data_IF_820068637154
#
_entry.id   IF_820068637154
#
_cell.length_a   1.000
_cell.length_b   1.000
_cell.length_c   1.000
_cell.angle_alpha   90.00
_cell.angle_beta   90.00
_cell.angle_gamma   90.00
#
_symmetry.space_group_name_H-M   'P 1'
#
loop_
_entity.id
_entity.type
_entity.pdbx_description
1 polymer ?
#
# COMPACT_ATOMS: atom_id res chain seq x y z
N UNK A 1 8.04 -11.42 25.03
CA UNK A 1 8.89 -10.73 26.08
C UNK A 1 7.85 -9.29 26.37
N UNK A 2 7.16 -8.79 27.12
CA UNK A 2 6.73 -7.47 27.14
C UNK A 2 7.44 -6.32 27.43
N UNK A 3 7.55 -5.56 26.10
CA UNK A 3 8.38 -4.15 26.74
C UNK A 3 8.37 -4.23 28.12
N UNK A 4 9.21 -3.55 28.68
CA UNK A 4 9.59 -2.81 30.51
C UNK A 4 8.76 -1.85 30.65
N UNK A 5 8.04 -1.51 31.37
CA UNK A 5 6.67 -0.12 31.24
C UNK A 5 7.59 0.48 32.51
N UNK A 6 7.18 1.95 32.10
CA UNK A 6 8.25 2.61 33.34
C UNK A 6 6.58 3.89 33.53
N UNK A 7 6.59 4.06 34.85
CA UNK A 7 5.66 5.16 35.45
C UNK A 7 6.42 6.46 35.51
N UNK A 8 7.52 7.15 34.95
CA UNK A 8 8.39 8.09 35.06
C UNK A 8 7.92 9.29 33.58
N UNK A 9 8.03 10.22 33.87
CA UNK A 9 7.34 11.57 32.85
C UNK A 9 8.49 11.38 31.47
N UNK A 10 7.47 11.58 30.44
CA UNK A 10 8.50 11.67 28.87
C UNK A 10 9.70 12.88 29.56
N UNK A 11 8.90 13.98 30.28
CA UNK A 11 9.82 15.11 30.24
C UNK A 11 10.50 15.78 31.76
N UNK A 12 11.04 16.64 32.09
CA UNK A 12 11.65 16.64 33.41
C UNK A 12 12.37 18.33 32.99
N UNK A 13 11.98 19.12 33.85
CA UNK A 13 12.29 20.36 34.13
C UNK A 13 13.06 20.68 34.91
N UNK A 14 14.26 20.82 34.73
CA UNK A 14 15.04 21.14 36.38
C UNK A 14 15.38 23.27 36.67
N UNK A 15 15.87 23.50 37.89
CA UNK A 15 15.53 24.57 38.04
C UNK A 15 16.73 25.64 37.69
N UNK A 16 17.70 25.28 37.23
CA UNK A 16 18.70 25.60 36.29
C UNK A 16 18.12 25.77 34.12
N UNK A 17 16.69 25.37 34.29
CA UNK A 17 16.19 25.31 33.11
C UNK A 17 15.85 24.67 31.98
N UNK A 18 17.10 24.17 32.47
CA UNK A 18 17.41 22.31 31.59
C UNK A 18 16.58 21.49 31.44
N UNK A 19 15.96 21.11 29.99
CA UNK A 19 14.88 20.70 29.83
C UNK A 19 15.56 18.93 29.34
N UNK A 20 15.03 17.99 30.12
CA UNK A 20 15.40 16.69 29.60
C UNK A 20 14.39 16.17 29.33
N UNK A 21 13.92 15.34 27.97
CA UNK A 21 13.57 14.02 27.63
C UNK A 21 13.71 12.86 27.83
N UNK A 22 13.09 11.80 28.01
CA UNK A 22 12.84 10.16 27.99
C UNK A 22 13.51 9.68 27.09
N UNK A 23 14.92 9.06 26.60
CA UNK A 23 15.09 8.03 25.77
C UNK A 23 15.31 6.84 25.84
N UNK A 24 15.06 6.14 27.01
CA UNK A 24 15.03 5.11 27.05
C UNK A 24 14.66 4.62 28.46
N UNK A 25 14.51 3.12 28.42
CA UNK A 25 14.03 2.35 29.62
C UNK A 25 14.57 1.15 29.87
N UNK A 26 15.23 1.49 31.44
CA UNK A 26 16.19 0.32 31.56
C UNK A 26 15.23 -0.94 32.33
N UNK A 27 16.18 -2.32 32.13
CA UNK A 27 14.99 -3.60 32.36
C UNK A 27 14.29 -3.12 33.40
N UNK A 28 14.84 -2.75 34.52
CA UNK A 28 13.92 -2.66 35.89
C UNK A 28 12.67 -1.44 35.73
N UNK A 29 12.74 -0.72 34.86
CA UNK A 29 11.46 -0.15 34.56
C UNK A 29 11.55 1.56 34.79
N UNK A 30 13.06 1.57 35.18
CA UNK A 30 13.44 3.48 34.96
C UNK A 30 13.59 4.28 33.47
N UNK A 31 13.08 5.68 34.05
CA UNK A 31 13.66 6.36 32.79
C UNK A 31 14.81 6.84 32.54
N UNK A 32 15.25 6.88 31.41
CA UNK A 32 16.86 7.17 31.23
C UNK A 32 16.37 8.43 30.14
N UNK A 33 16.78 9.72 30.38
CA UNK A 33 17.13 10.89 30.03
C UNK A 33 18.20 11.72 29.27
N UNK A 34 18.03 12.41 28.20
CA UNK A 34 18.77 13.39 28.12
C UNK A 34 18.26 14.50 27.56
N UNK A 35 19.52 15.43 27.43
CA UNK A 35 19.10 16.95 27.58
C UNK A 35 18.42 16.92 25.86
N UNK A 36 17.50 18.16 25.85
CA UNK A 36 16.89 18.19 25.00
C UNK A 36 17.75 19.07 23.53
N UNK A 37 18.19 18.75 22.45
CA UNK A 37 18.62 18.60 21.21
C UNK A 37 19.95 18.18 21.58
N UNK A 38 19.93 16.77 21.85
CA UNK A 38 21.46 16.64 22.08
C UNK A 38 21.48 15.53 20.62
N UNK A 39 21.63 15.61 19.66
CA UNK A 39 22.00 15.12 18.30
C UNK A 39 22.73 13.51 18.43
N UNK A 40 23.19 13.58 19.50
CA UNK A 40 24.53 12.52 19.47
C UNK A 40 24.56 11.67 20.91
N UNK A 41 23.52 10.69 21.38
CA UNK A 41 23.64 10.89 22.84
C UNK A 41 24.29 9.08 22.66
N UNK A 42 25.74 8.96 23.09
CA UNK A 42 26.09 7.88 23.09
C UNK A 42 25.49 7.61 24.98
N UNK A 43 25.21 6.10 24.94
CA UNK A 43 24.45 5.31 26.05
C UNK A 43 24.96 5.83 27.08
N UNK A 44 25.91 6.24 27.24
CA UNK A 44 26.63 6.68 28.80
C UNK A 44 26.24 8.36 29.24
N UNK A 45 25.68 8.90 28.58
CA UNK A 45 25.22 10.02 29.01
C UNK A 45 23.44 10.76 29.05
N UNK A 46 22.92 9.27 29.56
CA UNK A 46 21.84 9.13 30.20
C UNK A 46 21.59 9.35 31.63
N UNK A 47 20.76 10.47 32.45
CA UNK A 47 20.38 10.77 33.91
C UNK A 47 19.07 9.78 33.64
N UNK A 48 18.90 9.20 34.99
CA UNK A 48 17.79 8.51 35.60
C UNK A 48 17.40 10.10 36.34
N UNK A 49 15.49 9.37 36.66
CA UNK A 49 14.77 10.46 37.22
C UNK A 49 15.48 11.17 38.92
N UNK A 50 16.19 10.07 39.99
CA UNK A 50 16.48 10.35 40.71
C UNK A 50 18.05 10.95 40.70
N UNK A 51 18.63 10.92 39.96
CA UNK A 51 20.18 11.93 39.47
C UNK A 51 19.01 12.95 38.87
N UNK A 52 18.40 13.25 38.12
CA UNK A 52 17.85 14.52 38.25
C UNK A 52 17.05 15.61 38.93
N UNK A 53 16.73 14.53 40.07
CA UNK A 53 15.96 14.96 40.77
C UNK A 53 17.08 15.90 41.99
N UNK A 54 18.35 15.53 41.95
CA UNK A 54 19.25 16.20 42.80
C UNK A 54 19.71 17.51 42.71
N UNK A 55 19.53 17.49 41.22
CA UNK A 55 19.28 18.74 40.63
C UNK A 55 18.03 19.92 40.91
N UNK A 56 17.18 19.74 41.36
CA UNK A 56 16.02 20.45 41.84
C UNK A 56 14.77 20.45 40.04
N UNK A 57 13.74 19.51 40.40
CA UNK A 57 12.87 19.68 39.62
C UNK A 57 11.45 20.63 39.63
N UNK A 58 11.38 21.35 38.84
CA UNK A 58 10.37 22.50 39.05
C UNK A 58 9.25 22.01 38.06
N UNK A 59 9.12 20.87 37.41
CA UNK A 59 8.00 20.48 36.12
C UNK A 59 8.24 19.16 35.72
N UNK A 60 7.25 18.60 35.40
CA UNK A 60 7.44 17.29 34.67
C UNK A 60 5.96 16.83 34.39
N UNK A 61 6.14 16.63 32.66
CA UNK A 61 5.05 16.85 32.01
C UNK A 61 4.83 14.49 31.47
N UNK A 62 4.15 13.98 31.63
CA UNK A 62 3.68 12.77 31.37
C UNK A 62 3.50 12.34 30.05
N UNK A 63 2.99 13.34 29.24
CA UNK A 63 2.30 13.38 27.50
C UNK A 63 2.98 14.84 27.35
N UNK A 64 3.89 15.36 25.99
CA UNK A 64 4.05 16.28 25.43
C UNK A 64 3.13 16.82 24.42
N UNK A 65 2.68 17.96 24.47
CA UNK A 65 2.76 18.25 23.21
C UNK A 65 3.04 18.46 22.23
N UNK A 66 2.24 17.12 20.83
CA UNK A 66 2.82 16.82 19.95
C UNK A 66 3.60 17.92 19.22
N UNK A 67 4.64 18.44 19.12
CA UNK A 67 5.39 19.19 17.73
C UNK A 67 4.67 19.24 16.74
N UNK A 68 3.80 19.78 16.36
CA UNK A 68 3.48 20.17 14.80
C UNK A 68 4.46 20.30 14.41
N UNK A 69 5.95 19.85 14.21
CA UNK A 69 6.66 19.81 13.26
C UNK A 69 6.37 20.91 11.87
N UNK A 70 7.09 21.37 11.27
CA UNK A 70 6.65 21.87 10.00
C UNK A 70 6.44 20.29 9.24
N UNK A 71 5.40 20.68 8.34
CA UNK A 71 5.01 19.47 7.39
C UNK A 71 5.68 19.18 6.62
N UNK A 72 6.38 18.27 7.06
CA UNK A 72 7.49 17.49 6.40
C UNK A 72 7.53 17.33 4.64
N UNK A 73 8.45 18.50 3.64
CA UNK A 73 7.81 18.01 2.34
C UNK A 73 7.78 16.59 2.24
N UNK A 74 7.44 16.32 1.45
CA UNK A 74 7.05 14.81 1.07
C UNK A 74 8.08 14.42 0.22
N UNK A 75 9.03 13.35 1.18
CA UNK A 75 9.99 12.15 0.20
C UNK A 75 9.35 11.79 -0.81
N UNK A 76 9.99 12.34 -2.19
CA UNK A 76 9.71 11.68 -3.60
C UNK A 76 10.74 10.82 -3.77
N UNK A 77 10.20 9.90 -4.06
CA UNK A 77 11.46 8.48 -4.28
C UNK A 77 10.89 8.32 -5.91
N UNK A 78 12.18 8.50 -6.89
CA UNK A 78 11.74 8.74 -8.02
C UNK A 78 12.05 6.67 -8.96
N UNK A 79 12.94 6.02 -8.01
CA UNK A 79 13.49 4.52 -8.12
C UNK A 79 13.55 3.82 -6.88
N UNK A 80 13.02 2.67 -7.10
CA UNK A 80 13.16 1.26 -6.02
C UNK A 80 14.64 0.57 -6.60
N UNK A 81 15.38 0.15 -5.62
CA UNK A 81 16.58 -0.80 -5.97
C UNK A 81 16.63 -1.97 -5.56
N UNK A 82 15.98 -2.39 -4.38
CA UNK A 82 15.98 -3.70 -3.80
C UNK A 82 15.05 -3.65 -2.77
N UNK A 83 14.37 -5.08 -2.48
CA UNK A 83 13.63 -4.90 -1.39
C UNK A 83 13.52 -5.97 -0.76
N UNK A 84 14.06 -5.95 1.01
CA UNK A 84 14.70 -7.43 1.82
C UNK A 84 13.29 -7.97 2.54
N UNK A 85 12.83 -8.57 2.03
CA UNK A 85 12.07 -9.46 3.15
C UNK A 85 13.01 -9.51 4.12
N UNK A 86 12.09 -9.69 5.60
CA UNK A 86 12.70 -10.02 7.08
C UNK A 86 12.57 -12.04 7.06
N UNK A 87 13.63 -11.87 7.37
CA UNK A 87 13.36 -13.39 8.00
C UNK A 87 12.57 -13.78 8.42
N UNK A 88 12.27 -15.04 8.59
CA UNK A 88 10.77 -15.72 9.45
C UNK A 88 11.01 -15.28 11.02
N UNK A 89 12.20 -15.41 11.24
CA UNK A 89 11.94 -15.07 12.87
C UNK A 89 12.50 -13.72 13.43
N UNK A 90 12.31 -12.60 12.46
CA UNK A 90 12.66 -11.39 12.48
C UNK A 90 11.14 -10.57 12.61
N UNK A 91 11.10 -9.65 13.04
CA UNK A 91 10.15 -8.56 13.39
C UNK A 91 9.94 -8.59 11.98
N UNK A 92 8.49 -8.13 11.18
CA UNK A 92 7.78 -8.25 9.96
C UNK A 92 8.31 -7.05 9.44
N UNK A 93 9.36 -6.26 9.80
CA UNK A 93 9.40 -4.80 9.03
C UNK A 93 9.97 -5.27 7.60
N UNK A 94 9.52 -4.80 6.41
CA UNK A 94 10.33 -4.88 5.15
C UNK A 94 10.61 -3.32 4.70
N UNK A 95 12.31 -4.14 4.04
CA UNK A 95 13.06 -2.56 4.18
C UNK A 95 13.12 -2.46 2.69
N UNK A 96 12.96 -1.39 2.05
CA UNK A 96 12.71 -1.36 0.82
C UNK A 96 13.97 0.14 0.27
N UNK A 97 14.91 -0.35 0.07
CA UNK A 97 16.41 0.31 -0.58
C UNK A 97 15.79 1.28 -1.65
N UNK A 98 15.56 2.67 -1.90
CA UNK A 98 15.46 3.46 -2.71
C UNK A 98 15.99 4.78 -3.01
N UNK A 99 16.02 5.52 -3.99
CA UNK A 99 16.66 7.12 -4.21
C UNK A 99 15.45 7.70 -4.41
N UNK A 100 16.06 8.41 -3.63
CA UNK A 100 15.15 10.22 -3.59
C UNK A 100 15.33 10.97 -4.82
N UNK A 101 14.11 11.72 -5.21
CA UNK A 101 14.20 12.22 -6.41
C UNK A 101 15.59 13.62 -6.24
N UNK A 102 16.65 14.04 -5.38
CA UNK A 102 17.57 14.36 -5.20
C UNK A 102 18.92 13.70 -5.42
N UNK A 103 18.60 12.57 -5.47
CA UNK A 103 19.40 11.44 -5.89
C UNK A 103 20.21 10.80 -4.75
N UNK A 104 19.38 10.87 -3.28
CA UNK A 104 20.12 10.65 -2.36
C UNK A 104 19.60 8.95 -2.12
N UNK A 105 20.20 7.97 -1.77
CA UNK A 105 19.89 7.04 -1.37
C UNK A 105 19.19 7.01 0.33
N UNK A 106 18.39 6.32 0.29
CA UNK A 106 17.27 6.31 1.40
C UNK A 106 16.39 4.56 1.59
N UNK A 107 16.83 4.75 3.01
CA UNK A 107 15.83 2.73 2.96
C UNK A 107 14.54 3.30 3.90
N UNK A 108 13.45 2.92 3.55
CA UNK A 108 12.16 2.86 3.38
C UNK A 108 11.57 1.80 4.78
N UNK A 109 11.31 2.48 5.71
CA UNK A 109 10.75 1.26 6.61
C UNK A 109 9.52 0.81 6.70
N UNK A 110 8.84 -0.04 6.44
CA UNK A 110 7.26 -0.69 6.65
C UNK A 110 7.02 -2.16 7.47
N UNK A 111 6.61 -1.11 8.49
CA UNK A 111 6.15 -2.32 9.62
C UNK A 111 4.98 -2.95 9.19
N UNK A 112 4.19 -4.16 9.85
CA UNK A 112 3.20 -4.81 9.40
C UNK A 112 2.29 -3.89 9.00
N UNK A 113 1.50 -2.46 9.54
CA UNK A 113 0.54 -1.87 9.57
C UNK A 113 0.80 -1.45 7.71
N UNK A 114 2.02 0.02 7.81
CA UNK A 114 2.15 0.45 6.74
C UNK A 114 2.92 -0.79 5.51
N UNK A 115 2.85 -1.70 5.34
CA UNK A 115 2.88 -2.72 4.65
C UNK A 115 1.55 -3.40 4.27
N UNK A 116 0.53 -3.22 5.44
CA UNK A 116 -0.96 -4.13 4.89
C UNK A 116 -1.35 -2.38 4.13
N UNK A 117 -1.65 -1.03 4.47
CA UNK A 117 -1.74 0.30 3.76
C UNK A 117 -1.26 0.56 2.37
N UNK A 118 0.24 -0.21 2.17
CA UNK A 118 1.05 0.14 1.01
C UNK A 118 0.02 -0.96 0.09
N UNK A 119 0.11 -2.24 0.43
CA UNK A 119 -0.39 -3.64 0.12
C UNK A 119 -1.98 -3.11 -0.61
N UNK A 120 -2.78 -2.31 0.62
CA UNK A 120 -4.49 -1.74 -0.04
C UNK A 120 -4.37 -1.14 -1.45
N UNK A 121 -3.25 -0.01 -1.14
CA UNK A 121 -3.13 1.20 -2.05
C UNK A 121 -2.62 0.19 -3.79
N UNK A 122 -1.88 -0.53 -3.74
CA UNK A 122 -1.35 -1.89 -4.83
C UNK A 122 -1.71 -2.88 -4.97
N UNK A 123 -2.32 -3.47 -4.35
CA UNK A 123 -3.94 -4.15 -4.69
C UNK A 123 -4.24 -3.01 -5.95
N UNK A 124 -4.57 -4.14 -6.94
CA UNK A 124 -5.32 -3.52 -7.92
C UNK A 124 -6.82 -3.26 -7.26
N UNK A 125 -7.59 -1.60 -7.58
CA UNK A 125 -8.87 -1.09 -6.60
C UNK A 125 -8.90 -1.72 -7.91
N UNK A 126 -10.31 -3.04 -7.16
CA UNK A 126 -10.86 -3.83 -8.31
C UNK A 126 -11.85 -2.37 -9.05
N UNK A 127 -11.38 -2.03 -9.93
CA UNK A 127 -12.47 -1.22 -10.83
C UNK A 127 -13.39 -2.22 -10.87
N UNK A 128 -14.59 -1.98 -10.76
CA UNK A 128 -15.88 -2.42 -10.03
C UNK A 128 -15.96 -3.29 -11.20
N UNK A 129 -15.78 -3.43 -12.20
CA UNK A 129 -16.47 -4.46 -13.48
C UNK A 129 -15.17 -5.57 -12.46
N UNK A 130 -15.93 -6.60 -12.20
CA UNK A 130 -15.87 -7.98 -11.84
C UNK A 130 -14.92 -8.45 -12.95
N UNK A 131 -13.93 -9.89 -13.06
CA UNK A 131 -13.29 -10.29 -14.00
C UNK A 131 -14.15 -10.76 -14.93
N UNK A 132 -15.89 -10.80 -15.16
CA UNK A 132 -16.55 -11.26 -16.05
C UNK A 132 -16.46 -9.63 -16.98
N UNK A 133 -17.02 -8.79 -16.15
CA UNK A 133 -16.96 -7.73 -17.24
C UNK A 133 -15.54 -6.99 -17.87
N UNK A 134 -14.62 -7.23 -17.21
CA UNK A 134 -13.29 -6.88 -17.92
C UNK A 134 -13.02 -7.77 -19.37
N UNK A 135 -13.35 -9.14 -18.89
CA UNK A 135 -13.76 -10.14 -20.41
C UNK A 135 -14.84 -10.01 -21.64
N UNK A 136 -15.52 -9.21 -20.91
CA UNK A 136 -16.79 -8.51 -22.23
C UNK A 136 -16.29 -7.61 -22.72
N UNK A 137 -15.90 -6.33 -21.87
CA UNK A 137 -15.43 -5.02 -22.46
C UNK A 137 -14.30 -5.73 -23.08
N UNK A 138 -12.74 -6.58 -23.15
CA UNK A 138 -12.33 -6.80 -23.86
C UNK A 138 -12.19 -7.45 -25.48
N UNK A 139 -13.71 -8.37 -25.14
CA UNK A 139 -14.26 -9.12 -26.43
C UNK A 139 -14.91 -7.96 -27.05
N UNK A 140 -15.50 -7.00 -26.62
CA UNK A 140 -16.35 -6.13 -27.16
C UNK A 140 -15.64 -5.30 -28.32
N UNK A 141 -14.23 -4.86 -27.58
CA UNK A 141 -13.43 -4.22 -28.10
C UNK A 141 -12.70 -4.84 -29.31
N UNK A 142 -12.27 -6.55 -29.20
CA UNK A 142 -12.20 -6.72 -30.09
C UNK A 142 -12.71 -7.16 -31.20
N UNK A 143 -13.99 -7.39 -31.16
CA UNK A 143 -15.53 -7.54 -31.77
C UNK A 143 -15.15 -5.99 -32.70
N UNK A 144 -15.55 -5.16 -31.80
CA UNK A 144 -14.99 -3.72 -32.93
C UNK A 144 -14.12 -3.27 -33.72
N UNK A 145 -12.59 -4.13 -32.95
CA UNK A 145 -11.95 -4.21 -34.60
C UNK A 145 -11.57 -4.61 -35.32
N UNK A 146 -11.72 -6.12 -35.51
CA UNK A 146 -12.07 -7.01 -36.24
C UNK A 146 -12.86 -6.85 -37.31
N UNK A 147 -14.25 -6.84 -36.44
CA UNK A 147 -16.00 -6.67 -37.43
C UNK A 147 -16.03 -7.92 -37.50
N UNK A 148 -16.79 -8.06 -38.50
CA UNK A 148 -17.45 -8.86 -38.96
C UNK A 148 -18.61 -9.74 -38.22
N UNK A 149 -18.68 -11.39 -38.81
CA UNK A 149 -19.33 -12.63 -37.66
C UNK A 149 -18.78 -12.91 -36.94
N UNK A 150 -18.96 -13.22 -35.57
CA UNK A 150 -18.56 -13.66 -34.21
C UNK A 150 -19.15 -15.16 -34.20
N UNK A 151 -18.83 -16.21 -33.77
CA UNK A 151 -18.89 -17.36 -33.34
C UNK A 151 -18.26 -17.80 -32.57
N UNK A 152 -18.29 -18.57 -31.51
CA UNK A 152 -17.95 -19.45 -30.54
C UNK A 152 -16.51 -19.81 -30.71
N UNK A 153 -16.30 -20.36 -32.13
CA UNK A 153 -14.77 -20.85 -32.66
C UNK A 153 -14.17 -19.89 -32.56
N UNK A 154 -14.68 -18.81 -33.34
CA UNK A 154 -13.59 -17.69 -33.52
C UNK A 154 -13.04 -16.27 -32.25
N UNK A 155 -13.87 -16.89 -31.24
CA UNK A 155 -13.71 -15.78 -29.91
C UNK A 155 -12.67 -17.02 -29.13
N UNK A 156 -12.60 -18.06 -29.09
CA UNK A 156 -11.74 -19.28 -28.85
C UNK A 156 -10.62 -19.48 -29.10
N UNK A 157 -10.30 -19.07 -30.45
CA UNK A 157 -9.28 -18.96 -31.83
C UNK A 157 -8.42 -18.08 -31.03
N UNK A 158 -9.29 -16.68 -30.62
CA UNK A 158 -9.00 -15.52 -30.33
C UNK A 158 -8.35 -15.45 -29.14
N UNK A 159 -8.77 -16.07 -28.33
CA UNK A 159 -8.68 -16.47 -26.67
C UNK A 159 -6.83 -17.61 -26.56
N UNK A 160 -7.34 -18.26 -27.44
CA UNK A 160 -6.16 -18.91 -27.58
C UNK A 160 -4.69 -18.28 -27.91
N UNK A 161 -4.71 -17.76 -29.07
CA UNK A 161 -4.03 -16.98 -29.49
C UNK A 161 -3.26 -15.83 -28.66
N UNK A 162 -4.11 -15.18 -27.56
CA UNK A 162 -3.64 -14.98 -25.90
C UNK A 162 -3.27 -15.61 -25.12
N UNK A 163 -3.08 -16.62 -25.28
CA UNK A 163 -1.84 -17.56 -24.03
C UNK A 163 -3.38 -17.83 -23.24
N UNK A 164 -4.71 -18.13 -23.43
CA UNK A 164 -5.16 -18.60 -22.40
C UNK A 164 -5.88 -19.81 -22.66
N UNK A 165 -6.56 -20.78 -21.74
CA UNK A 165 -7.52 -21.87 -22.30
C UNK A 165 -9.04 -21.30 -21.69
N UNK A 166 -9.95 -21.08 -22.78
CA UNK A 166 -10.73 -20.61 -22.50
C UNK A 166 -11.65 -21.85 -22.32
N UNK A 167 -12.79 -21.89 -21.71
CA UNK A 167 -13.98 -22.94 -21.82
C UNK A 167 -14.96 -22.67 -22.97
N UNK A 168 -15.56 -23.39 -23.86
CA UNK A 168 -16.57 -23.31 -24.81
C UNK A 168 -17.91 -22.53 -24.29
N UNK A 169 -17.80 -22.94 -23.23
CA UNK A 169 -19.55 -22.48 -22.22
C UNK A 169 -18.97 -21.01 -21.81
N UNK A 170 -18.25 -20.34 -21.45
CA UNK A 170 -17.90 -19.17 -20.95
C UNK A 170 -17.80 -18.42 -22.69
N UNK A 171 -16.96 -18.76 -23.26
CA UNK A 171 -17.40 -17.99 -24.80
C UNK A 171 -18.55 -17.70 -25.45
N UNK A 172 -19.60 -18.84 -25.09
CA UNK A 172 -20.94 -18.86 -25.57
C UNK A 172 -22.07 -17.89 -24.65
N UNK A 173 -21.47 -17.86 -23.40
CA UNK A 173 -22.27 -17.19 -22.39
C UNK A 173 -21.66 -15.81 -22.27
N UNK A 174 -20.40 -15.08 -22.90
CA UNK A 174 -20.04 -13.88 -23.31
C UNK A 174 -19.97 -13.03 -24.40
N UNK A 175 -20.61 -14.07 -25.34
CA UNK A 175 -21.74 -13.34 -26.51
C UNK A 175 -22.94 -13.28 -26.31
N UNK A 176 -24.10 -14.60 -25.86
CA UNK A 176 -24.65 -13.95 -25.41
C UNK A 176 -25.45 -12.81 -24.71
N UNK A 177 -24.35 -12.88 -23.41
CA UNK A 177 -24.59 -11.52 -22.80
C UNK A 177 -24.40 -10.64 -23.30
N UNK A 178 -23.53 -10.07 -24.08
CA UNK A 178 -23.45 -8.94 -24.94
C UNK A 178 -24.49 -8.84 -26.14
N UNK A 179 -25.14 -9.60 -26.43
CA UNK A 179 -26.28 -9.60 -27.43
C UNK A 179 -27.27 -8.85 -26.47
N UNK A 180 -27.62 -9.94 -25.53
CA UNK A 180 -28.09 -9.10 -24.29
C UNK A 180 -28.36 -8.15 -23.70
N UNK A 181 -27.24 -7.31 -23.83
CA UNK A 181 -26.93 -6.03 -23.41
C UNK A 181 -27.57 -5.06 -24.54
N UNK A 182 -27.52 -6.05 -25.52
CA UNK A 182 -28.07 -5.16 -27.17
C UNK A 182 -26.40 -4.90 -28.11
N UNK A 183 -25.24 -5.01 -27.25
CA UNK A 183 -23.92 -4.74 -28.60
C UNK A 183 -23.72 -5.29 -29.53
N UNK A 184 -24.45 -6.55 -29.99
CA UNK A 184 -24.53 -7.83 -30.91
C UNK A 184 -26.09 -7.91 -30.80
N UNK A 185 -26.13 -8.55 -32.43
CA UNK A 185 -27.27 -8.97 -33.07
C UNK A 185 -26.96 -10.56 -33.05
N UNK A 186 -27.75 -10.97 -32.99
CA UNK A 186 -27.63 -12.83 -33.12
C UNK A 186 -27.93 -13.36 -34.36
N UNK A 187 -27.92 -13.74 -35.28
CA UNK A 187 -27.98 -14.28 -36.53
C UNK A 187 -28.04 -16.06 -36.54
N UNK A 188 -28.99 -16.38 -37.06
CA UNK A 188 -29.36 -18.00 -37.40
C UNK A 188 -29.73 -18.95 -36.02
N UNK A 189 -29.84 -20.11 -36.24
CA UNK A 189 -30.75 -21.14 -35.39
C UNK A 189 -29.54 -21.35 -34.55
N UNK A 190 -29.88 -22.28 -33.29
CA UNK A 190 -29.13 -22.13 -32.24
C UNK A 190 -27.81 -23.19 -32.27
N UNK A 191 -27.47 -24.13 -33.35
CA UNK A 191 -26.53 -24.74 -33.59
C UNK A 191 -25.56 -23.91 -34.32
N UNK A 192 -25.87 -23.17 -35.29
CA UNK A 192 -24.44 -22.01 -36.29
C UNK A 192 -25.05 -21.15 -35.91
N UNK A 193 -25.41 -20.21 -34.31
CA UNK A 193 -25.55 -18.81 -34.26
C UNK A 193 -24.09 -18.25 -34.17
N UNK A 194 -24.26 -17.10 -34.58
CA UNK A 194 -23.59 -15.91 -35.18
C UNK A 194 -23.81 -14.45 -34.45
N UNK A 195 -22.71 -13.96 -34.29
CA UNK A 195 -23.24 -12.68 -33.85
C UNK A 195 -22.82 -11.09 -34.76
N UNK A 196 -23.40 -10.32 -34.47
CA UNK A 196 -22.15 -9.08 -35.61
C UNK A 196 -22.13 -8.15 -34.63
N UNK A 197 -21.74 -6.77 -34.50
CA UNK A 197 -22.09 -5.57 -33.76
C UNK A 197 -23.28 -4.90 -34.27
N UNK A 198 -24.10 -4.74 -33.54
CA UNK A 198 -25.57 -3.80 -33.40
C UNK A 198 -25.14 -2.99 -33.86
N UNK A 199 -25.69 -2.23 -34.79
CA UNK A 199 -25.43 -0.95 -35.82
C UNK A 199 -26.04 0.02 -34.65
N UNK A 200 -24.96 1.12 -34.59
CA UNK A 200 -25.63 2.11 -34.09
C UNK A 200 -26.96 3.06 -34.75
N UNK A 201 -28.08 2.65 -34.31
CA UNK A 201 -28.89 3.74 -35.27
C UNK A 201 -28.94 4.60 -35.25
N UNK A 202 -28.39 5.70 -35.78
CA UNK A 202 -28.32 7.34 -36.10
C UNK A 202 -29.55 7.47 -37.30
N UNK A 203 -30.76 8.08 -36.83
CA UNK A 203 -31.34 9.00 -37.34
C UNK A 203 -30.72 8.96 -38.86
N UNK A 204 -31.89 8.83 -39.89
CA UNK A 204 -32.74 9.57 -40.69
C UNK A 204 -33.37 9.41 -41.25
#
# INVERSE_FOLDING_TARGET
MSAPTTHDPLVVNTKDGTCWVRRGVTSDGRGLYAVEGACACPEFLMATLAEIAETGIVGSADVLPMPAGPAADPLIVDRFDTATEPAPEDEPVLIVGAIAADGQPVALLFDAEARAKVAAWLTPQADSASSRQRRLDQLLDSIRTHGGPWTTSRVMGMRHRRGGHPQRGTARADLAELARRGHLVAHGSADRRSYTLARKDGRS
#
